data_IF_304353183826
#
_entry.id   IF_304353183826
#
_cell.length_a   1.000
_cell.length_b   1.000
_cell.length_c   1.000
_cell.angle_alpha   90.00
_cell.angle_beta   90.00
_cell.angle_gamma   90.00
#
_symmetry.space_group_name_H-M   'P 1'
#
loop_
_entity.id
_entity.type
_entity.pdbx_description
1 polymer ?
#
# COMPACT_ATOMS: atom_id res chain seq x y z
N UNK A 1 -11.02 -9.21 -6.76
CA UNK A 1 -10.63 -10.35 -5.85
C UNK A 1 -10.67 -9.99 -4.25
N UNK A 2 -11.25 -10.72 -3.68
CA UNK A 2 -11.82 -10.87 -2.50
C UNK A 2 -10.46 -11.11 -1.57
N UNK A 3 -9.67 -10.17 -0.97
CA UNK A 3 -8.38 -10.14 -0.44
C UNK A 3 -8.37 -11.53 1.00
N UNK A 4 -9.98 -11.64 1.42
CA UNK A 4 -9.77 -12.61 2.49
C UNK A 4 -9.77 -14.11 1.80
N UNK A 5 -9.64 -14.74 0.98
CA UNK A 5 -9.66 -16.55 0.19
C UNK A 5 -8.35 -16.05 0.09
N UNK A 6 -7.12 -15.18 0.16
CA UNK A 6 -6.13 -15.06 0.22
C UNK A 6 -4.79 -15.04 1.59
N UNK A 7 -5.71 -14.86 2.51
CA UNK A 7 -4.82 -14.89 3.64
C UNK A 7 -4.22 -16.24 4.35
N UNK A 8 -3.07 -16.02 4.78
CA UNK A 8 -2.72 -17.03 5.69
C UNK A 8 -2.92 -16.46 7.41
N UNK A 9 -2.91 -18.54 7.87
CA UNK A 9 -3.14 -18.16 9.30
C UNK A 9 -2.81 -17.51 9.97
N UNK A 10 -3.63 -16.45 10.73
CA UNK A 10 -3.04 -15.55 11.44
C UNK A 10 -2.80 -13.70 10.59
N UNK A 11 -2.82 -14.16 9.11
CA UNK A 11 -2.77 -12.24 8.66
C UNK A 11 -4.32 -12.23 9.08
N UNK A 12 -4.28 -11.04 9.77
CA UNK A 12 -4.91 -9.58 9.64
C UNK A 12 -5.04 -8.59 8.93
N UNK A 13 -6.00 -8.46 8.42
CA UNK A 13 -6.37 -6.76 7.33
C UNK A 13 -5.80 -5.75 8.43
N UNK A 14 -5.24 -4.96 8.05
CA UNK A 14 -5.38 -3.54 8.68
C UNK A 14 -5.95 -2.67 8.66
N UNK A 15 -5.36 -2.19 6.91
CA UNK A 15 -5.93 -1.22 6.01
C UNK A 15 -6.41 -1.50 4.75
N UNK A 16 -7.08 -1.26 3.89
CA UNK A 16 -7.72 -1.01 2.79
C UNK A 16 -8.00 0.15 1.75
N UNK A 17 -7.24 0.52 0.77
CA UNK A 17 -7.96 1.73 0.08
C UNK A 17 -8.06 1.49 -1.52
N UNK A 18 -9.07 1.50 -2.21
CA UNK A 18 -9.51 0.96 -3.21
C UNK A 18 -8.88 2.08 -4.49
N UNK A 19 -8.26 1.67 -5.15
CA UNK A 19 -8.05 2.79 -6.39
C UNK A 19 -7.86 4.33 -6.27
N UNK A 20 -7.56 4.97 -4.99
CA UNK A 20 -7.16 6.01 -4.47
C UNK A 20 -5.78 6.28 -4.67
N UNK A 21 -4.87 5.19 -5.00
CA UNK A 21 -3.44 5.29 -4.67
C UNK A 21 -2.83 5.08 -5.85
N UNK A 22 -1.77 5.34 -6.44
CA UNK A 22 -0.96 5.55 -7.43
C UNK A 22 0.20 4.98 -6.72
N UNK A 23 1.21 4.06 -7.52
CA UNK A 23 2.33 3.41 -7.40
C UNK A 23 3.16 3.22 -9.24
N UNK A 24 4.24 3.57 -9.44
CA UNK A 24 4.80 3.47 -10.98
C UNK A 24 3.86 3.79 -11.96
N UNK A 25 3.53 5.36 -12.26
CA UNK A 25 1.98 5.27 -12.84
C UNK A 25 0.86 5.19 -13.06
N UNK A 26 0.56 3.96 -11.75
CA UNK A 26 -0.76 2.85 -12.02
C UNK A 26 -1.81 2.53 -10.53
N UNK A 27 -3.00 3.25 -10.69
CA UNK A 27 -3.65 3.17 -9.96
C UNK A 27 -3.52 1.64 -9.19
N UNK A 28 -3.77 1.45 -7.85
CA UNK A 28 -3.76 0.17 -7.40
C UNK A 28 -5.21 -0.09 -6.62
N UNK A 29 -5.27 -1.15 -6.35
CA UNK A 29 -5.95 -1.75 -4.89
C UNK A 29 -4.78 -2.04 -4.01
N UNK A 30 -4.97 -0.98 -2.56
CA UNK A 30 -3.72 -1.46 -1.71
C UNK A 30 -3.98 -2.28 -0.06
N UNK A 31 -3.39 -2.82 0.20
CA UNK A 31 -3.81 -4.06 1.53
C UNK A 31 -2.94 -3.60 2.42
N UNK A 32 -3.11 -3.42 3.60
CA UNK A 32 -1.94 -3.52 4.49
C UNK A 32 -2.46 -4.35 5.53
N UNK A 33 -1.79 -5.61 5.74
CA UNK A 33 -1.89 -6.58 6.92
C UNK A 33 -1.00 -6.54 7.88
N UNK A 34 -1.10 -6.96 9.00
CA UNK A 34 0.50 -7.97 9.70
C UNK A 34 1.30 -8.47 9.18
N UNK A 35 1.55 -8.99 8.33
CA UNK A 35 2.33 -9.36 7.32
C UNK A 35 2.78 -9.02 6.49
N UNK A 36 2.06 -8.24 5.60
CA UNK A 36 2.60 -7.76 3.94
C UNK A 36 1.83 -6.49 4.02
N UNK A 37 2.27 -5.90 2.98
CA UNK A 37 1.77 -4.63 1.76
C UNK A 37 1.59 -5.10 0.66
N UNK A 38 0.03 -5.03 0.32
CA UNK A 38 -0.19 -5.87 -1.22
C UNK A 38 -0.70 -4.77 -1.93
N UNK A 39 -0.10 -4.57 -3.29
CA UNK A 39 -0.66 -3.71 -4.52
C UNK A 39 -1.52 -4.62 -5.19
N UNK A 40 -2.83 -4.73 -5.79
CA UNK A 40 -2.94 -5.47 -6.64
C UNK A 40 -3.80 -4.54 -7.77
N UNK A 41 -3.66 -4.57 -9.07
CA UNK A 41 -4.35 -4.26 -9.89
C UNK A 41 -4.91 -5.13 -11.12
N UNK A 42 -6.07 -4.78 -12.17
CA UNK A 42 -6.64 -6.03 -12.78
C UNK A 42 -6.43 -4.87 -13.87
N UNK A 43 -6.35 -4.73 -15.06
CA UNK A 43 -6.70 -4.40 -16.39
C UNK A 43 -6.73 -4.92 -17.19
N UNK A 44 -7.83 -4.33 -18.38
CA UNK A 44 -8.19 -4.46 -20.01
C UNK A 44 -9.97 -5.13 -19.68
N UNK A 45 -10.65 -5.07 -20.52
CA UNK A 45 -11.76 -5.73 -20.77
C UNK A 45 -12.11 -7.11 -21.44
N UNK A 46 -10.84 -7.05 -22.29
CA UNK A 46 -11.16 -8.44 -23.27
C UNK A 46 -10.27 -9.67 -22.87
N UNK A 47 -8.31 -8.83 -22.85
CA UNK A 47 -7.52 -9.98 -22.15
C UNK A 47 -6.67 -9.10 -20.77
N UNK A 48 -7.58 -9.68 -19.78
CA UNK A 48 -7.27 -9.30 -18.15
C UNK A 48 -6.10 -9.58 -17.92
N UNK A 49 -5.38 -8.49 -17.38
CA UNK A 49 -4.05 -8.81 -16.73
C UNK A 49 -3.90 -8.32 -15.92
N UNK A 50 -3.29 -9.44 -14.61
CA UNK A 50 -3.01 -9.02 -13.43
C UNK A 50 -2.01 -8.24 -12.75
N UNK A 51 -1.49 -7.05 -12.31
CA UNK A 51 -0.68 -6.63 -11.68
C UNK A 51 -0.40 -7.13 -10.08
N UNK A 52 0.68 -7.60 -9.53
CA UNK A 52 0.65 -8.05 -8.05
C UNK A 52 1.81 -8.08 -7.72
N UNK A 53 1.97 -6.68 -6.24
CA UNK A 53 3.23 -6.07 -6.13
C UNK A 53 3.18 -6.50 -4.34
N UNK A 54 4.29 -7.33 -4.17
CA UNK A 54 3.86 -7.84 -2.11
C UNK A 54 5.19 -7.45 -1.62
N UNK A 55 4.94 -6.38 -0.19
CA UNK A 55 6.15 -6.39 0.09
C UNK A 55 6.03 -7.59 1.57
N UNK A 56 7.06 -7.21 2.45
CA UNK A 56 6.32 -8.10 3.77
C UNK A 56 6.75 -7.27 4.80
N UNK A 57 6.59 -6.70 5.85
CA UNK A 57 6.50 -6.13 6.93
C UNK A 57 8.17 -6.42 7.66
N UNK A 58 8.31 -7.34 7.74
CA UNK A 58 9.54 -7.96 8.70
C UNK A 58 10.57 -7.60 7.71
N UNK A 59 10.37 -7.16 6.12
CA UNK A 59 11.74 -6.46 5.44
C UNK A 59 11.68 -4.82 5.66
N UNK A 60 10.66 -4.11 5.81
CA UNK A 60 10.49 -2.76 6.15
C UNK A 60 11.84 -2.54 7.31
N UNK A 61 12.30 -1.22 6.15
CA UNK A 61 13.64 -0.71 7.08
C UNK A 61 13.66 0.71 7.22
N UNK A 62 12.72 1.44 6.83
CA UNK A 62 12.51 2.89 6.85
C UNK A 62 11.10 3.58 6.38
N UNK A 63 10.09 4.18 6.77
CA UNK A 63 9.56 4.87 6.19
C UNK A 63 9.45 6.95 6.01
N UNK A 64 9.13 7.06 4.95
CA UNK A 64 8.97 8.69 5.01
C UNK A 64 8.03 9.30 4.47
N UNK A 65 7.13 10.02 4.98
CA UNK A 65 5.64 10.84 4.76
C UNK A 65 6.30 12.16 4.26
N UNK A 66 5.81 12.59 2.98
CA UNK A 66 5.79 13.74 1.93
C UNK A 66 4.29 14.18 2.06
N UNK A 67 3.96 15.45 2.16
CA UNK A 67 2.86 15.86 2.26
C UNK A 67 2.94 17.46 0.81
N UNK A 68 2.60 17.20 -0.30
CA UNK A 68 2.70 18.26 -1.75
C UNK A 68 1.58 19.12 -1.04
N UNK A 69 1.84 20.11 -0.63
CA UNK A 69 1.30 21.19 -0.15
C UNK A 69 1.19 21.79 -1.79
N UNK A 70 -0.32 22.37 -2.09
CA UNK A 70 -1.21 23.05 -2.79
C UNK A 70 -2.84 22.82 -2.69
N UNK A 71 -3.73 22.99 -3.82
CA UNK A 71 -5.23 22.65 -3.83
C UNK A 71 -5.50 21.78 -4.21
N UNK A 72 -4.75 20.98 -4.12
CA UNK A 72 -5.08 18.93 -3.57
C UNK A 72 -4.17 18.40 -3.23
N UNK A 73 -5.11 18.17 -2.49
CA UNK A 73 -4.56 17.30 -0.99
C UNK A 73 -4.33 15.66 -1.11
N UNK A 74 -2.61 16.10 -1.48
CA UNK A 74 -2.04 14.77 -1.99
C UNK A 74 -0.92 14.75 -1.20
N UNK A 75 -0.20 13.70 -0.90
CA UNK A 75 0.76 13.21 -0.06
C UNK A 75 1.39 12.22 -0.88
N UNK A 76 3.01 11.84 -0.53
CA UNK A 76 3.47 10.94 -0.72
C UNK A 76 4.02 9.96 0.21
N UNK A 77 4.01 8.78 0.58
CA UNK A 77 4.64 7.61 1.01
C UNK A 77 5.74 7.02 0.40
N UNK A 78 7.45 7.28 0.92
CA UNK A 78 8.62 6.39 0.48
C UNK A 78 8.62 5.25 1.92
N UNK A 79 8.37 3.68 0.87
CA UNK A 79 8.38 2.95 2.12
C UNK A 79 9.88 2.36 1.74
N UNK A 80 10.90 1.82 2.32
CA UNK A 80 12.24 1.22 1.64
C UNK A 80 11.81 -0.37 2.13
N UNK A 81 12.07 -1.19 1.73
CA UNK A 81 12.29 -2.68 2.30
C UNK A 81 13.06 -2.98 0.71
N UNK A 82 12.87 -4.74 0.79
CA UNK A 82 13.35 -5.40 -0.07
C UNK A 82 12.90 -4.86 -1.36
N UNK A 83 11.84 -3.98 -1.72
CA UNK A 83 11.58 -2.61 -2.57
C UNK A 83 11.29 -1.87 -2.05
N UNK A 84 11.88 -0.59 -3.11
CA UNK A 84 11.15 0.53 -2.74
C UNK A 84 9.82 0.73 -3.13
N UNK A 85 8.70 0.91 -2.28
CA UNK A 85 7.31 1.87 -2.29
C UNK A 85 7.31 3.49 -2.37
N UNK A 86 7.23 4.03 -3.71
CA UNK A 86 6.60 5.30 -4.27
C UNK A 86 5.38 5.53 -3.95
N UNK A 87 4.68 5.43 -2.78
CA UNK A 87 3.13 5.46 -3.05
C UNK A 87 2.15 6.69 -3.29
N UNK A 88 1.45 7.51 -3.85
CA UNK A 88 0.96 8.57 -4.22
C UNK A 88 -0.50 8.65 -3.29
N UNK A 89 -1.50 9.75 -2.98
CA UNK A 89 -2.28 9.66 -2.65
C UNK A 89 -3.18 11.22 -2.71
N UNK A 90 -4.48 11.16 -1.90
CA UNK A 90 -5.25 11.66 -0.57
C UNK A 90 -4.09 12.09 0.04
N UNK A 91 -3.95 12.74 0.73
CA UNK A 91 -3.39 13.31 2.00
C UNK A 91 -3.81 12.55 2.87
N UNK A 92 -5.24 12.40 3.13
CA UNK A 92 -5.84 11.43 4.33
C UNK A 92 -5.61 9.90 4.49
N UNK A 93 -5.50 9.50 3.18
CA UNK A 93 -5.37 7.72 2.98
C UNK A 93 -4.00 7.54 3.15
N UNK A 94 -2.95 8.24 2.29
CA UNK A 94 -1.33 8.27 2.68
C UNK A 94 -0.72 8.47 4.53
N UNK A 95 -1.25 9.38 5.02
CA UNK A 95 -1.28 9.78 6.14
C UNK A 95 -1.85 7.98 7.28
N UNK A 96 -3.15 8.03 6.85
CA UNK A 96 -3.46 6.76 7.96
C UNK A 96 -2.38 5.43 7.19
N UNK A 97 -1.82 5.27 5.88
CA UNK A 97 -1.05 4.49 5.66
C UNK A 97 0.14 4.46 6.22
N UNK A 98 0.44 5.49 6.40
CA UNK A 98 2.13 5.93 7.08
C UNK A 98 1.86 5.59 8.69
N UNK A 99 0.80 5.97 9.25
CA UNK A 99 0.58 5.85 10.97
C UNK A 99 0.24 4.05 10.55
N UNK A 100 -0.21 3.47 10.42
CA UNK A 100 -0.59 2.01 10.17
C UNK A 100 1.14 1.11 9.99
N UNK A 101 1.70 1.38 9.39
CA UNK A 101 3.00 1.12 8.89
C UNK A 101 4.07 1.31 10.04
N UNK A 102 4.15 2.52 10.11
CA UNK A 102 4.80 2.98 12.01
C UNK A 102 4.70 2.26 13.08
N UNK A 103 3.30 1.94 13.26
CA UNK A 103 2.82 1.21 14.33
C UNK A 103 2.73 -0.50 14.06
N UNK A 104 3.19 -1.07 12.89
CA UNK A 104 3.58 -2.28 12.84
C UNK A 104 4.95 -2.18 12.32
N UNK A 105 5.99 -1.48 12.29
CA UNK A 105 6.73 -1.73 12.44
C UNK A 105 7.87 -1.46 14.05
N UNK A 106 7.16 -0.44 14.49
CA UNK A 106 7.42 -0.26 16.24
C UNK A 106 6.97 -1.80 16.87
N UNK A 107 6.09 -2.50 16.46
CA UNK A 107 5.48 -3.90 17.44
C UNK A 107 6.44 -5.17 17.28
N UNK A 108 7.23 -4.89 16.36
CA UNK A 108 8.52 -5.76 16.07
C UNK A 108 9.54 -6.26 17.53
#
# INVERSE_FOLDING_TARGET
>A
MPLKDFLVPEEKVKFVCRRDIRYANKKYDLFITNKRILLYRESGFINKSEDVICEKIERLQGLEYKEKGGLLNLAKISINGGIKLDIKGPSKEVKNMFKILECLINSK
#
